data_IF_421173770213
#
_entry.id   IF_421173770213
#
_cell.length_a   1.000
_cell.length_b   1.000
_cell.length_c   1.000
_cell.angle_alpha   90.00
_cell.angle_beta   90.00
_cell.angle_gamma   90.00
#
_symmetry.space_group_name_H-M   'P 1'
#
loop_
_entity.id
_entity.type
_entity.pdbx_description
1 polymer ?
#
# COMPACT_ATOMS: atom_id res chain seq x y z
N UNK A 1 7.89 17.97 -30.13
CA UNK A 1 9.01 19.13 -29.64
C UNK A 1 8.41 19.94 -28.65
N UNK A 2 7.31 20.70 -28.51
CA UNK A 2 6.75 21.24 -27.61
C UNK A 2 6.05 20.96 -26.01
N UNK A 3 5.82 19.45 -26.44
CA UNK A 3 5.61 18.98 -24.65
C UNK A 3 6.91 18.78 -23.35
N UNK A 4 7.86 18.52 -24.31
CA UNK A 4 8.76 18.13 -23.69
C UNK A 4 9.50 19.39 -22.55
N UNK A 5 9.79 20.68 -22.86
CA UNK A 5 9.48 21.77 -22.07
C UNK A 5 8.75 22.37 -21.77
N UNK A 6 8.00 21.71 -21.31
CA UNK A 6 6.80 21.82 -20.26
C UNK A 6 6.74 20.93 -19.15
N UNK A 7 7.59 19.64 -19.51
CA UNK A 7 7.65 19.10 -18.09
C UNK A 7 8.89 19.25 -17.41
N UNK A 8 10.14 20.18 -17.86
CA UNK A 8 11.27 20.45 -16.81
C UNK A 8 11.00 22.13 -16.30
N UNK A 9 9.74 22.62 -16.91
CA UNK A 9 9.24 23.85 -15.94
C UNK A 9 8.45 23.78 -14.94
N UNK A 10 7.50 22.15 -14.41
CA UNK A 10 7.05 21.59 -13.55
C UNK A 10 7.87 21.10 -12.46
N UNK A 11 8.80 20.89 -12.64
CA UNK A 11 9.69 20.10 -11.59
C UNK A 11 10.35 21.16 -10.96
N UNK A 12 9.63 21.30 -9.46
CA UNK A 12 10.27 22.28 -8.73
C UNK A 12 12.27 21.81 -8.57
N UNK A 13 12.67 23.00 -8.43
CA UNK A 13 13.85 23.00 -8.17
C UNK A 13 14.34 22.75 -6.87
N UNK A 14 14.06 22.21 -5.81
CA UNK A 14 14.97 21.27 -4.90
C UNK A 14 14.93 19.91 -5.51
N UNK A 15 13.52 19.55 -6.59
CA UNK A 15 13.71 18.22 -7.28
C UNK A 15 14.14 17.96 -7.85
N UNK A 16 14.62 18.78 -9.15
CA UNK A 16 15.85 18.84 -9.88
C UNK A 16 16.73 18.78 -9.32
N UNK A 17 17.58 19.51 -8.37
CA UNK A 17 18.90 19.09 -7.96
C UNK A 17 18.59 17.78 -7.07
N UNK A 18 17.89 17.26 -6.55
CA UNK A 18 17.91 16.16 -5.66
C UNK A 18 18.02 15.07 -6.88
N UNK A 19 17.58 15.22 -8.02
CA UNK A 19 17.63 14.01 -9.34
C UNK A 19 19.16 14.72 -9.79
N UNK A 20 19.79 15.24 -10.03
CA UNK A 20 20.96 15.93 -10.52
C UNK A 20 21.91 14.99 -9.69
N UNK A 21 21.82 15.62 -8.04
CA UNK A 21 23.11 14.95 -7.21
C UNK A 21 22.91 13.25 -7.43
N UNK A 22 21.69 12.80 -7.20
CA UNK A 22 21.72 11.42 -7.19
C UNK A 22 22.14 10.25 -8.02
N UNK A 23 21.36 10.83 -9.54
CA UNK A 23 21.69 10.19 -10.76
C UNK A 23 23.34 10.64 -11.66
N UNK A 24 23.77 11.29 -10.66
CA UNK A 24 24.76 12.14 -11.45
C UNK A 24 24.86 12.77 -12.90
N UNK A 25 23.38 13.28 -12.85
CA UNK A 25 22.99 13.99 -14.51
C UNK A 25 23.25 15.40 -14.69
N UNK A 26 23.77 16.31 -15.88
CA UNK A 26 23.81 17.61 -15.69
C UNK A 26 23.18 18.09 -16.57
N UNK A 27 22.70 17.74 -17.45
CA UNK A 27 22.20 18.36 -18.83
C UNK A 27 20.69 17.70 -18.57
N UNK A 28 19.73 19.11 -19.27
CA UNK A 28 18.34 19.09 -18.94
C UNK A 28 17.52 18.16 -19.50
N UNK A 29 18.15 17.34 -20.30
CA UNK A 29 17.72 16.29 -21.41
C UNK A 29 18.03 15.04 -21.00
N UNK A 30 19.07 14.58 -19.80
CA UNK A 30 19.35 13.58 -19.04
C UNK A 30 18.38 13.65 -18.30
N UNK A 31 18.34 15.13 -17.08
CA UNK A 31 17.24 15.06 -16.09
C UNK A 31 15.59 14.81 -16.52
N UNK A 32 15.86 15.15 -17.99
CA UNK A 32 14.13 14.64 -18.36
C UNK A 32 14.28 13.04 -18.09
N UNK A 33 14.96 12.29 -18.92
CA UNK A 33 14.96 11.24 -19.36
C UNK A 33 14.76 10.68 -18.07
N UNK A 34 15.56 11.09 -17.37
CA UNK A 34 15.68 10.16 -15.29
C UNK A 34 14.58 10.24 -14.70
N UNK A 35 14.05 11.28 -15.18
CA UNK A 35 12.49 11.68 -14.52
C UNK A 35 11.34 11.04 -14.74
N UNK A 36 11.67 10.85 -16.14
CA UNK A 36 10.40 10.01 -17.14
C UNK A 36 10.54 8.44 -16.18
N UNK A 37 11.68 7.81 -16.42
CA UNK A 37 12.00 6.39 -15.76
C UNK A 37 11.82 7.11 -14.83
N UNK A 38 11.79 7.17 -13.40
CA UNK A 38 11.46 6.93 -12.47
C UNK A 38 9.99 7.50 -12.39
N UNK A 39 9.29 7.77 -12.95
CA UNK A 39 7.79 7.76 -13.68
C UNK A 39 7.37 6.73 -13.84
N UNK A 40 7.97 6.13 -14.57
CA UNK A 40 7.50 4.81 -15.56
C UNK A 40 7.52 3.46 -14.60
N UNK A 41 8.44 3.70 -13.71
CA UNK A 41 8.79 2.73 -12.41
C UNK A 41 7.83 3.22 -11.38
N UNK A 42 7.50 4.07 -10.89
CA UNK A 42 6.36 4.18 -10.30
C UNK A 42 4.89 4.02 -10.26
N UNK A 43 4.76 4.46 -11.53
CA UNK A 43 3.88 4.00 -12.41
C UNK A 43 3.63 2.39 -12.57
N UNK A 44 4.23 1.56 -13.03
CA UNK A 44 4.30 0.10 -12.88
C UNK A 44 4.25 -0.67 -11.04
N UNK A 45 4.81 -0.08 -10.65
CA UNK A 45 4.83 -0.42 -9.48
C UNK A 45 3.43 -0.61 -8.72
N UNK A 46 2.85 0.75 -8.52
CA UNK A 46 1.49 0.98 -8.10
C UNK A 46 0.53 0.04 -8.46
N UNK A 47 0.44 -0.35 -9.88
CA UNK A 47 -0.26 -1.15 -9.93
C UNK A 47 -0.01 -2.60 -9.24
N UNK A 48 0.72 -2.58 -8.91
CA UNK A 48 1.58 -4.31 -8.64
C UNK A 48 1.43 -4.20 -6.87
N UNK A 49 1.08 -2.66 -5.91
CA UNK A 49 0.77 -2.49 -4.93
C UNK A 49 -0.46 -2.73 -4.75
N UNK A 50 -1.32 -1.97 -5.95
CA UNK A 50 -2.90 -2.16 -5.72
C UNK A 50 -3.49 -3.59 -5.77
N UNK A 51 -3.18 -4.58 -6.77
CA UNK A 51 -2.93 -6.11 -6.44
C UNK A 51 -2.83 -6.62 -5.02
N UNK A 52 -1.59 -6.35 -4.69
CA UNK A 52 -1.05 -6.49 -3.19
C UNK A 52 -2.04 -6.35 -2.21
N UNK A 53 -2.22 -4.92 -2.47
CA UNK A 53 -3.59 -4.24 -1.28
C UNK A 53 -4.57 -5.05 -1.06
N UNK A 54 -5.48 -5.28 -2.22
CA UNK A 54 -6.68 -5.77 -2.42
C UNK A 54 -6.10 -7.34 -2.10
N UNK A 55 -5.29 -8.38 -2.09
CA UNK A 55 -5.01 -9.68 -1.38
C UNK A 55 -5.29 -9.37 -0.13
N UNK A 56 -3.83 -8.95 0.39
CA UNK A 56 -3.68 -8.70 2.04
C UNK A 56 -5.36 -8.28 2.60
N UNK A 57 -5.75 -7.53 2.43
CA UNK A 57 -6.90 -6.90 2.48
C UNK A 57 -8.21 -7.89 2.49
N UNK A 58 -8.34 -8.38 1.68
CA UNK A 58 -9.20 -9.37 1.63
C UNK A 58 -8.61 -10.85 2.56
N UNK A 59 -7.51 -10.80 2.89
CA UNK A 59 -7.54 -12.49 3.77
C UNK A 59 -7.12 -12.00 5.25
N UNK A 60 -6.26 -10.76 5.23
CA UNK A 60 -7.08 -10.36 6.86
C UNK A 60 -8.63 -10.18 7.20
N UNK A 61 -9.44 -9.41 6.27
CA UNK A 61 -10.53 -9.69 6.63
C UNK A 61 -11.35 -10.91 6.73
N UNK A 62 -10.82 -11.90 6.13
CA UNK A 62 -11.72 -13.42 6.20
C UNK A 62 -10.66 -14.10 7.60
N UNK A 63 -9.71 -13.81 7.98
CA UNK A 63 -9.02 -14.24 9.05
C UNK A 63 -9.62 -13.19 10.52
N UNK A 64 -9.84 -12.37 10.40
CA UNK A 64 -10.34 -11.21 11.07
C UNK A 64 -11.75 -12.22 11.82
N UNK A 65 -12.86 -12.26 10.24
CA UNK A 65 -14.23 -12.94 10.41
C UNK A 65 -13.94 -14.06 10.98
N UNK A 66 -13.34 -15.11 10.57
CA UNK A 66 -13.51 -16.28 10.95
C UNK A 66 -12.92 -16.95 12.58
N UNK A 67 -12.33 -15.95 13.16
CA UNK A 67 -11.74 -16.16 14.31
C UNK A 67 -12.18 -14.77 15.72
N UNK A 68 -13.05 -13.91 15.43
CA UNK A 68 -13.75 -12.85 15.68
C UNK A 68 -14.94 -13.09 15.88
N UNK A 69 -16.11 -13.34 15.10
CA UNK A 69 -16.98 -13.16 14.51
C UNK A 69 -18.10 -14.56 15.52
N UNK A 70 -18.85 -13.96 16.18
CA UNK A 70 -20.37 -14.72 16.52
C UNK A 70 -20.53 -16.02 14.93
N UNK A 71 -20.55 -17.21 15.47
CA UNK A 71 -20.95 -18.09 13.96
C UNK A 71 -21.84 -17.13 12.85
N UNK A 72 -21.77 -17.30 11.85
CA UNK A 72 -22.49 -17.21 10.81
C UNK A 72 -22.70 -14.98 10.79
N UNK A 73 -21.65 -14.74 11.13
CA UNK A 73 -21.72 -12.91 11.27
C UNK A 73 -20.08 -12.74 10.41
N UNK A 74 -19.95 -11.92 9.68
CA UNK A 74 -18.66 -12.10 9.28
C UNK A 74 -18.27 -10.29 9.50
N UNK A 75 -19.05 -9.55 10.79
CA UNK A 75 -19.21 -8.58 11.11
C UNK A 75 -18.32 -7.96 12.46
N UNK A 76 -16.61 -8.37 11.98
CA UNK A 76 -16.15 -8.05 13.39
C UNK A 76 -15.62 -6.71 13.31
N UNK A 77 -16.24 -5.82 12.75
CA UNK A 77 -15.47 -3.82 12.80
C UNK A 77 -16.89 -3.36 14.26
N UNK A 78 -18.18 -3.82 13.28
CA UNK A 78 -19.01 -3.70 13.61
C UNK A 78 -20.53 -4.58 14.03
N UNK A 79 -20.85 -5.16 15.03
CA UNK A 79 -22.36 -5.95 14.32
C UNK A 79 -23.33 -5.76 13.86
N UNK A 80 -24.24 -6.15 13.12
CA UNK A 80 -25.34 -5.87 12.31
C UNK A 80 -26.16 -5.60 13.19
N UNK A 81 -26.79 -6.51 13.98
CA UNK A 81 -27.62 -5.81 15.13
C UNK A 81 -27.15 -4.27 15.54
N UNK A 82 -26.57 -3.62 15.76
CA UNK A 82 -25.78 -2.79 16.53
C UNK A 82 -25.71 -1.06 15.20
N UNK A 83 -25.67 -1.57 13.84
CA UNK A 83 -25.39 -0.47 13.11
C UNK A 83 -26.72 0.32 13.05
N UNK A 84 -27.93 -0.33 12.77
CA UNK A 84 -28.66 0.41 12.60
C UNK A 84 -29.30 1.38 14.19
N UNK A 85 -28.72 1.17 15.52
CA UNK A 85 -28.77 1.56 16.56
C UNK A 85 -27.71 2.83 15.98
N UNK A 86 -26.63 2.36 15.81
CA UNK A 86 -25.31 3.33 15.41
C UNK A 86 -25.70 4.83 14.66
N UNK A 87 -25.99 4.06 13.83
CA UNK A 87 -26.74 5.44 12.63
C UNK A 87 -28.00 5.82 13.27
N UNK A 88 -28.83 6.01 13.59
CA UNK A 88 -29.90 6.58 14.40
C UNK A 88 -29.55 7.44 15.37
N UNK A 89 -28.47 6.70 16.13
CA UNK A 89 -27.92 8.30 17.28
C UNK A 89 -26.73 9.00 16.80
N UNK A 90 -25.90 8.45 15.61
CA UNK A 90 -25.51 9.69 14.85
C UNK A 90 -26.40 10.64 14.08
N UNK A 91 -27.73 10.03 13.10
CA UNK A 91 -28.65 11.07 12.72
C UNK A 91 -29.05 11.89 13.54
N UNK A 92 -29.19 11.83 14.82
CA UNK A 92 -29.80 12.25 15.81
C UNK A 92 -29.34 13.38 16.12
N UNK A 93 -27.74 13.16 16.96
CA UNK A 93 -27.04 14.35 17.53
C UNK A 93 -26.52 14.71 16.11
N UNK A 94 -26.55 14.66 15.04
CA UNK A 94 -25.89 15.52 13.72
C UNK A 94 -26.87 16.50 13.70
N UNK A 95 -28.43 16.14 13.46
CA UNK A 95 -29.91 16.88 13.58
C UNK A 95 -29.78 17.69 15.19
N UNK A 96 -29.40 17.29 16.04
CA UNK A 96 -29.65 18.28 17.43
C UNK A 96 -28.36 19.39 17.24
N UNK A 97 -27.34 19.23 16.62
CA UNK A 97 -25.85 20.02 16.34
C UNK A 97 -26.39 21.30 15.12
N UNK A 98 -27.40 20.21 13.96
CA UNK A 98 -27.53 21.49 13.12
C UNK A 98 -28.69 22.23 13.86
N UNK A 99 -29.86 22.01 14.67
CA UNK A 99 -30.38 22.93 14.97
C UNK A 99 -29.57 23.90 16.05
N UNK A 100 -28.79 23.49 16.72
CA UNK A 100 -28.05 24.33 17.49
C UNK A 100 -26.95 25.50 16.79
N UNK A 101 -27.31 25.43 15.63
CA UNK A 101 -25.91 26.49 14.89
C UNK A 101 -25.25 25.75 14.96
N UNK A 102 -24.05 24.71 14.91
CA UNK A 102 -23.20 24.08 15.36
C UNK A 102 -22.65 23.05 14.45
N UNK A 103 -21.22 22.85 14.30
CA UNK A 103 -21.12 21.99 13.00
C UNK A 103 -20.44 20.57 14.25
N UNK A 104 -20.82 19.58 13.58
CA UNK A 104 -20.86 17.97 14.30
C UNK A 104 -19.70 17.37 14.39
N UNK A 105 -19.04 17.23 15.29
CA UNK A 105 -17.68 16.16 15.41
C UNK A 105 -17.88 15.28 16.14
N UNK A 106 -17.87 14.30 15.86
CA UNK A 106 -18.36 12.86 16.75
C UNK A 106 -17.03 12.51 17.49
N UNK A 107 -17.24 12.79 18.89
CA UNK A 107 -16.42 11.86 19.51
C UNK A 107 -16.68 10.22 19.77
N UNK A 108 -15.56 8.93 19.20
CA UNK A 108 -15.58 7.94 19.11
C UNK A 108 -16.37 7.19 20.52
N UNK A 109 -15.74 7.82 21.63
CA UNK A 109 -15.67 7.17 22.73
C UNK A 109 -17.56 7.48 23.10
N UNK A 110 -18.64 8.13 22.56
CA UNK A 110 -19.51 8.05 22.80
C UNK A 110 -20.68 7.40 22.09
N UNK A 111 -19.93 6.51 21.14
CA UNK A 111 -20.72 5.70 20.03
C UNK A 111 -19.89 4.13 20.39
N UNK A 112 -21.01 3.35 20.77
CA UNK A 112 -20.81 2.20 20.86
C UNK A 112 -20.34 1.31 19.30
N UNK A 113 -19.28 1.04 19.23
CA UNK A 113 -18.39 0.22 18.27
C UNK A 113 -17.65 -1.07 18.72
N UNK A 114 -18.80 -2.02 19.27
CA UNK A 114 -18.58 -3.29 19.31
C UNK A 114 -17.76 -4.63 18.47
N UNK A 115 -16.63 -3.96 18.42
CA UNK A 115 -15.63 -4.64 17.75
C UNK A 115 -15.56 -6.05 18.35
N UNK A 116 -15.28 -7.14 18.07
CA UNK A 116 -15.11 -8.30 19.00
C UNK A 116 -13.31 -8.28 18.62
N UNK A 117 -12.84 -7.37 17.79
CA UNK A 117 -11.33 -6.90 18.08
C UNK A 117 -10.87 -5.65 18.50
N UNK A 118 -9.90 -5.71 19.21
CA UNK A 118 -9.70 -4.13 20.12
C UNK A 118 -9.48 -3.04 19.22
N UNK A 119 -10.26 -2.26 19.18
CA UNK A 119 -9.66 -1.17 17.68
C UNK A 119 -9.07 0.32 18.57
N UNK A 120 -8.03 0.40 18.34
CA UNK A 120 -7.29 1.88 18.73
C UNK A 120 -8.43 3.18 18.39
N UNK A 121 -8.50 3.80 19.35
CA UNK A 121 -9.15 4.91 19.41
C UNK A 121 -9.47 5.91 18.20
N UNK A 122 -8.28 5.87 17.31
CA UNK A 122 -8.03 6.70 16.09
C UNK A 122 -8.67 5.86 15.26
N UNK A 123 -8.84 4.33 15.16
CA UNK A 123 -9.70 3.17 13.80
C UNK A 123 -10.78 3.68 14.62
N UNK A 124 -11.80 3.52 15.79
CA UNK A 124 -12.72 4.03 16.39
C UNK A 124 -13.61 5.53 15.70
N UNK A 125 -12.41 6.42 15.55
CA UNK A 125 -12.74 7.68 15.38
C UNK A 125 -12.90 7.95 13.70
N UNK A 126 -11.75 7.09 13.29
CA UNK A 126 -11.78 6.65 11.40
C UNK A 126 -13.48 6.08 11.06
N UNK A 127 -13.54 5.40 11.59
CA UNK A 127 -15.56 4.40 11.44
C UNK A 127 -16.27 5.13 11.54
N UNK A 128 -16.50 6.21 12.99
CA UNK A 128 -17.76 7.33 12.91
C UNK A 128 -17.44 8.23 12.09
N UNK A 129 -16.41 8.69 11.91
CA UNK A 129 -16.46 9.58 10.71
C UNK A 129 -16.83 9.58 9.11
N UNK A 130 -16.44 7.91 9.01
CA UNK A 130 -16.83 7.32 7.78
C UNK A 130 -18.11 7.14 7.88
N UNK A 131 -18.94 6.91 8.51
CA UNK A 131 -20.27 6.56 8.97
C UNK A 131 -21.27 7.51 8.72
N UNK A 132 -20.71 9.03 9.68
CA UNK A 132 -21.05 10.67 9.28
C UNK A 132 -21.29 10.73 7.70
N UNK A 133 -20.01 10.83 7.28
CA UNK A 133 -19.98 11.03 5.83
C UNK A 133 -21.05 10.13 5.23
N UNK A 134 -21.58 8.77 5.30
CA UNK A 134 -22.19 8.05 4.45
C UNK A 134 -23.82 8.52 4.97
N UNK A 135 -23.84 9.11 6.11
CA UNK A 135 -25.25 9.90 6.61
C UNK A 135 -25.43 11.15 5.99
N UNK A 136 -24.69 11.87 5.97
CA UNK A 136 -24.53 13.18 5.00
C UNK A 136 -24.34 13.19 4.02
N UNK A 137 -24.50 11.58 3.46
CA UNK A 137 -24.29 11.38 1.75
C UNK A 137 -25.86 11.61 1.38
N UNK A 138 -27.02 11.05 2.91
CA UNK A 138 -28.18 10.46 2.35
C UNK A 138 -28.37 9.11 2.35
N UNK A 139 -27.42 8.59 2.96
CA UNK A 139 -27.45 7.08 3.08
C UNK A 139 -27.92 6.58 4.47
N UNK A 140 -28.84 5.91 4.65
CA UNK A 140 -29.14 5.50 6.12
C UNK A 140 -28.61 3.93 6.57
N UNK A 141 -27.91 3.74 5.38
CA UNK A 141 -27.57 2.06 5.99
C UNK A 141 -25.86 2.19 5.45
N UNK A 142 -24.91 1.41 6.32
CA UNK A 142 -23.47 0.73 5.60
C UNK A 142 -23.56 -0.53 5.62
N UNK A 143 -22.74 -0.80 4.85
CA UNK A 143 -22.21 -2.88 5.17
C UNK A 143 -21.27 -2.81 5.55
N UNK A 144 -20.67 -4.09 5.95
CA UNK A 144 -19.33 -3.78 6.49
C UNK A 144 -18.74 -3.84 5.42
N UNK A 145 -18.81 -4.07 4.62
CA UNK A 145 -17.84 -4.06 3.36
C UNK A 145 -17.30 -2.95 3.47
N UNK A 146 -18.49 -2.10 3.25
CA UNK A 146 -18.29 -0.45 3.18
C UNK A 146 -17.10 -0.15 3.70
N UNK A 147 -17.31 -0.13 5.25
CA UNK A 147 -16.53 -0.11 6.29
C UNK A 147 -14.81 -0.68 6.11
N UNK A 148 -14.87 -2.03 5.63
CA UNK A 148 -13.84 -2.85 5.06
C UNK A 148 -13.20 -2.02 3.80
N UNK A 149 -14.01 -1.55 2.97
CA UNK A 149 -13.25 -1.16 1.52
C UNK A 149 -12.28 0.21 1.62
N UNK A 150 -13.30 1.05 2.69
CA UNK A 150 -12.57 2.10 3.21
C UNK A 150 -11.40 2.94 3.77
N UNK A 151 -10.81 1.64 4.60
CA UNK A 151 -9.93 1.89 5.41
C UNK A 151 -8.29 2.01 4.28
N UNK A 152 -7.28 2.82 4.91
CA UNK A 152 -6.49 2.44 4.06
C UNK A 152 -5.65 1.30 4.81
N UNK A 153 -4.49 1.08 3.46
CA UNK A 153 -3.53 0.08 3.93
C UNK A 153 -2.70 0.07 4.84
N UNK A 154 -2.75 1.50 5.42
CA UNK A 154 -2.06 1.36 6.74
C UNK A 154 -2.75 1.63 8.43
N UNK A 155 -4.42 1.13 8.12
CA UNK A 155 -4.94 0.59 8.78
C UNK A 155 -4.57 -1.05 9.16
N UNK A 156 -4.95 -1.46 8.45
CA UNK A 156 -4.45 -3.30 7.70
C UNK A 156 -3.06 -3.35 8.56
N UNK A 157 -2.38 -2.55 8.07
CA UNK A 157 -0.67 -3.12 8.97
C UNK A 157 -0.45 -2.65 10.11
N UNK A 158 -1.50 -1.62 10.76
CA UNK A 158 -1.88 -1.51 12.53
C UNK A 158 -2.70 -2.55 13.20
N UNK A 159 -3.56 -2.93 12.47
CA UNK A 159 -4.47 -4.06 12.81
C UNK A 159 -3.68 -5.44 13.22
N UNK A 160 -2.82 -5.72 12.27
CA UNK A 160 -1.86 -6.55 12.04
C UNK A 160 -0.13 -6.71 13.49
N UNK A 161 -0.29 -5.49 13.28
CA UNK A 161 0.79 -4.86 14.96
C UNK A 161 0.20 -5.45 16.26
N UNK A 162 -1.30 -4.95 15.90
CA UNK A 162 -1.75 -5.15 17.13
C UNK A 162 -1.85 -6.95 17.98
N UNK A 163 -1.23 -7.78 16.86
CA UNK A 163 -1.14 -9.17 17.69
C UNK A 163 0.12 -9.01 18.27
N UNK A 164 0.88 -7.84 18.30
CA UNK A 164 2.39 -8.35 18.80
C UNK A 164 2.19 -8.12 20.38
N UNK A 165 0.96 -7.25 20.88
CA UNK A 165 0.33 -6.86 22.06
C UNK A 165 -0.22 -8.41 22.74
N UNK A 166 -0.76 -9.21 21.80
CA UNK A 166 -1.45 -10.43 22.47
C UNK A 166 -0.48 -11.02 23.54
N UNK A 167 -1.23 -11.34 24.71
CA UNK A 167 -0.71 -12.43 26.09
C UNK A 167 -0.41 -13.54 25.49
N UNK A 168 -1.14 -14.41 25.15
CA UNK A 168 -1.48 -15.84 24.28
C UNK A 168 -0.41 -15.54 22.77
N UNK A 169 0.24 -16.65 22.87
CA UNK A 169 1.53 -16.86 21.71
C UNK A 169 0.72 -17.75 21.03
N UNK A 170 -0.33 -18.56 21.40
CA UNK A 170 -1.37 -19.54 20.82
C UNK A 170 -2.33 -18.41 20.00
N UNK A 171 -3.16 -17.77 20.16
CA UNK A 171 -3.69 -16.77 18.79
C UNK A 171 -2.71 -16.04 18.47
N UNK A 172 -1.72 -15.15 18.08
CA UNK A 172 -1.04 -15.13 17.55
C UNK A 172 -0.15 -16.26 16.20
N UNK A 173 -0.28 -17.65 16.88
CA UNK A 173 0.09 -18.72 15.75
C UNK A 173 -1.26 -18.76 15.21
N UNK A 174 -2.45 -18.37 15.69
CA UNK A 174 -4.17 -18.94 14.82
C UNK A 174 -4.13 -17.64 13.72
N UNK A 175 -4.03 -16.49 14.11
CA UNK A 175 -3.89 -15.51 13.55
C UNK A 175 -2.67 -15.69 11.97
N UNK A 176 -1.80 -15.82 12.42
CA UNK A 176 -0.94 -16.39 11.23
C UNK A 176 -1.13 -17.40 10.19
N UNK A 177 -1.36 -17.97 11.07
CA UNK A 177 -1.90 -19.76 10.11
C UNK A 177 -3.23 -19.36 9.14
N UNK A 178 -4.25 -18.45 9.47
CA UNK A 178 -5.14 -17.80 8.43
C UNK A 178 -4.73 -17.12 7.83
N UNK A 179 -4.03 -16.09 8.14
CA UNK A 179 -3.78 -14.91 7.02
C UNK A 179 -2.38 -15.37 6.09
N UNK A 180 -1.09 -16.64 6.73
CA UNK A 180 -0.03 -16.71 5.92
C UNK A 180 -0.15 -18.08 5.48
N UNK A 181 -1.50 -19.00 5.43
CA UNK A 181 -1.69 -20.05 5.38
C UNK A 181 -0.17 -21.23 4.18
N UNK A 182 0.43 -20.93 3.53
CA UNK A 182 1.15 -21.18 3.43
C UNK A 182 2.57 -21.02 3.05
N UNK A 183 2.69 -19.82 4.50
CA UNK A 183 4.31 -19.91 4.82
C UNK A 183 4.83 -21.27 5.14
N UNK A 184 6.11 -21.25 5.21
CA UNK A 184 6.96 -22.39 5.30
C UNK A 184 8.03 -21.65 6.78
N UNK A 185 7.76 -20.71 7.37
CA UNK A 185 8.54 -19.95 8.27
C UNK A 185 6.96 -20.24 9.51
N UNK A 186 8.36 -20.24 10.66
CA UNK A 186 7.09 -20.22 12.06
C UNK A 186 6.11 -19.18 12.10
N UNK A 187 5.12 -19.60 12.87
CA UNK A 187 3.77 -19.01 13.16
C UNK A 187 3.88 -18.30 15.01
N UNK A 188 4.73 -17.34 14.55
CA UNK A 188 5.58 -16.99 16.14
C UNK A 188 6.01 -15.62 16.03
N UNK A 189 6.04 -14.94 16.85
CA UNK A 189 6.34 -13.72 17.21
C UNK A 189 7.34 -13.04 16.35
N UNK A 190 8.60 -13.77 16.15
CA UNK A 190 9.55 -13.12 15.44
C UNK A 190 8.73 -13.49 13.83
N UNK A 191 8.39 -13.92 12.89
CA UNK A 191 8.05 -14.23 11.60
C UNK A 191 7.19 -12.97 11.97
N UNK A 192 6.16 -13.00 12.75
CA UNK A 192 5.12 -11.66 12.37
C UNK A 192 5.91 -10.05 12.53
N UNK A 193 7.36 -10.20 13.45
CA UNK A 193 7.77 -8.71 13.15
C UNK A 193 8.64 -9.11 11.80
N UNK A 194 8.90 -9.94 11.28
CA UNK A 194 9.58 -9.51 9.84
C UNK A 194 8.74 -9.22 8.89
N UNK A 195 7.33 -9.79 9.46
CA UNK A 195 6.27 -9.38 8.03
C UNK A 195 5.60 -8.01 8.25
N UNK A 196 5.98 -7.57 9.54
CA UNK A 196 5.66 -5.93 9.79
C UNK A 196 6.36 -5.03 9.59
N UNK A 197 7.91 -5.94 9.77
CA UNK A 197 9.36 -4.59 8.71
C UNK A 197 8.75 -4.86 7.50
N UNK A 198 8.78 -5.98 6.88
CA UNK A 198 8.07 -5.54 4.87
C UNK A 198 7.23 -4.93 4.98
N UNK A 199 5.81 -4.84 5.39
CA UNK A 199 4.77 -4.34 5.44
C UNK A 199 4.76 -3.10 5.83
N UNK A 200 5.78 -2.37 6.28
CA UNK A 200 6.10 -0.85 6.96
C UNK A 200 6.88 -0.60 5.37
N UNK A 201 7.68 -0.82 5.22
CA UNK A 201 8.58 -1.00 3.63
C UNK A 201 7.61 -0.98 2.64
N UNK A 202 6.85 -1.98 2.50
CA UNK A 202 5.89 -1.61 1.71
C UNK A 202 4.87 -0.06 1.68
N UNK A 203 4.15 -0.03 2.70
CA UNK A 203 3.84 1.31 3.36
C UNK A 203 3.95 2.48 3.21
N UNK A 204 5.71 2.70 3.02
CA UNK A 204 6.49 3.67 2.82
C UNK A 204 6.29 4.29 1.47
N UNK A 205 6.65 2.94 0.64
CA UNK A 205 7.09 3.34 -0.72
C UNK A 205 5.65 3.19 -1.39
N UNK A 206 4.78 2.44 -1.03
CA UNK A 206 3.26 3.03 -1.47
C UNK A 206 3.09 4.50 -0.97
N UNK A 207 3.42 5.15 0.08
CA UNK A 207 2.93 6.59 0.15
C UNK A 207 3.61 7.00 -0.50
N UNK A 208 5.20 7.34 -0.77
CA UNK A 208 5.59 7.90 -1.77
C UNK A 208 5.41 7.87 -3.19
N UNK A 209 4.90 7.39 -3.45
CA UNK A 209 4.39 6.83 -5.00
C UNK A 209 2.98 7.69 -5.26
N UNK A 210 2.15 7.16 -3.98
CA UNK A 210 0.95 8.32 -3.52
C UNK A 210 0.89 9.73 -3.65
N UNK A 211 2.04 9.89 -2.98
CA UNK A 211 2.77 11.74 -3.15
C UNK A 211 2.69 12.12 -3.78
N UNK A 212 3.44 11.41 -4.83
CA UNK A 212 4.12 11.58 -5.86
C UNK A 212 5.77 11.93 -5.12
N UNK A 213 6.23 11.72 -4.52
CA UNK A 213 7.34 11.87 -3.95
C UNK A 213 8.24 11.01 -4.32
N UNK A 214 10.30 10.83 -4.59
CA UNK A 214 10.73 10.29 -4.67
C UNK A 214 10.94 8.70 -4.68
N UNK A 215 11.03 7.55 -4.90
CA UNK A 215 11.21 6.20 -4.56
C UNK A 215 12.69 5.90 -4.48
N UNK A 216 13.67 6.95 -4.57
CA UNK A 216 15.14 6.64 -4.88
C UNK A 216 15.74 5.78 -3.27
N UNK A 217 14.69 6.06 -2.17
CA UNK A 217 15.60 6.27 -1.03
C UNK A 217 14.40 5.59 -0.31
N UNK A 218 14.78 4.44 -0.44
CA UNK A 218 13.63 3.33 0.23
C UNK A 218 14.51 2.45 1.08
N UNK A 219 14.24 2.81 2.74
CA UNK A 219 14.70 2.07 3.14
C UNK A 219 15.03 0.75 3.56
N UNK A 220 16.34 0.38 3.55
CA UNK A 220 16.47 -1.41 3.47
C UNK A 220 17.03 -1.85 4.80
N UNK A 221 16.51 -3.15 5.18
CA UNK A 221 17.24 -3.56 6.51
C UNK A 221 18.08 -4.14 6.38
N UNK A 222 19.37 -4.10 6.06
CA UNK A 222 20.41 -4.64 6.39
C UNK A 222 21.22 -4.86 7.94
N UNK A 223 21.50 -6.32 7.84
CA UNK A 223 22.23 -7.01 9.18
C UNK A 223 22.89 -6.03 9.91
N UNK A 224 22.79 -5.12 10.93
CA UNK A 224 23.61 -4.21 11.80
C UNK A 224 23.16 -3.17 11.06
N UNK A 225 22.44 -2.21 10.09
CA UNK A 225 22.10 -1.06 9.38
C UNK A 225 20.48 -0.93 8.82
N UNK A 226 19.98 -1.13 9.96
CA UNK A 226 18.22 -0.48 10.21
C UNK A 226 18.09 0.69 9.03
N UNK A 227 19.03 1.29 9.31
CA UNK A 227 18.71 2.93 8.56
C UNK A 227 19.33 2.83 7.44
N UNK A 228 19.80 2.40 6.37
CA UNK A 228 20.32 2.00 5.28
C UNK A 228 19.31 2.95 3.96
N UNK A 229 19.78 3.51 3.64
CA UNK A 229 19.49 4.77 2.32
C UNK A 229 20.00 4.40 1.28
N UNK A 230 19.70 4.03 0.01
CA UNK A 230 20.31 3.62 -1.20
C UNK A 230 20.92 4.81 -1.29
N UNK A 231 22.46 5.46 -1.91
CA UNK A 231 23.08 6.42 -2.53
C UNK A 231 23.70 6.07 -3.52
N UNK A 232 23.36 5.13 -4.48
CA UNK A 232 23.61 5.03 -5.97
C UNK A 232 22.67 4.85 -6.55
N UNK A 233 22.44 4.82 -8.12
CA UNK A 233 21.34 3.78 -9.28
C UNK A 233 20.86 2.50 -8.57
N UNK A 234 22.34 1.55 -8.36
CA UNK A 234 22.41 0.38 -8.68
C UNK A 234 22.22 0.09 -7.21
N UNK A 235 22.23 0.34 -5.84
CA UNK A 235 21.40 0.54 -4.41
C UNK A 235 20.32 0.49 -4.77
N UNK A 236 19.27 1.61 -5.22
CA UNK A 236 18.24 1.40 -5.72
C UNK A 236 17.59 0.73 -6.53
N UNK A 237 17.73 0.14 -7.37
CA UNK A 237 17.64 -0.67 -8.43
C UNK A 237 17.59 -2.48 -7.51
N UNK A 238 18.31 -2.56 -6.89
CA UNK A 238 18.51 -3.83 -5.49
C UNK A 238 17.88 -3.36 -4.54
N UNK A 239 17.80 -2.20 -3.98
CA UNK A 239 16.60 -2.22 -2.84
C UNK A 239 15.22 -2.38 -3.23
N UNK A 240 14.64 -1.69 -4.50
CA UNK A 240 13.54 -1.58 -5.53
C UNK A 240 12.87 -3.50 -5.23
N UNK A 241 14.36 -3.99 -6.23
CA UNK A 241 13.79 -5.49 -6.51
C UNK A 241 13.99 -6.59 -5.33
N UNK A 242 14.56 -6.11 -4.08
CA UNK A 242 14.55 -6.68 -2.56
C UNK A 242 12.97 -6.49 -2.37
N UNK A 243 12.60 -5.22 -2.84
CA UNK A 243 11.11 -5.21 -1.43
C UNK A 243 10.03 -5.57 -2.24
N UNK A 244 9.76 -5.67 -3.95
CA UNK A 244 8.77 -6.43 -4.42
C UNK A 244 9.03 -7.56 -4.86
N UNK A 245 10.17 -8.45 -4.17
CA UNK A 245 10.65 -9.23 -4.00
C UNK A 245 9.97 -10.34 -2.74
N UNK A 246 10.07 -9.01 -2.23
CA UNK A 246 9.69 -9.75 -0.42
C UNK A 246 8.15 -9.83 -0.68
N UNK A 247 7.86 -8.54 -1.34
CA UNK A 247 5.98 -8.88 -1.06
C UNK A 247 5.60 -9.53 -2.36
N UNK A 248 5.91 -10.03 -2.97
CA UNK A 248 5.53 -11.49 -3.62
C UNK A 248 5.88 -12.78 -2.94
N UNK A 249 6.54 -13.02 -1.89
CA UNK A 249 6.76 -13.92 -1.05
C UNK A 249 5.85 -13.37 0.04
N UNK A 250 4.99 -12.64 0.40
CA UNK A 250 4.15 -12.54 1.34
C UNK A 250 2.73 -12.75 0.64
N UNK A 251 2.67 -12.18 -0.48
CA UNK A 251 1.89 -12.84 -1.40
C UNK A 251 1.27 -14.16 -1.33
N UNK A 252 2.59 -14.95 -1.63
CA UNK A 252 3.12 -16.58 -2.07
C UNK A 252 2.34 -17.37 -0.69
N UNK A 253 2.75 -16.56 0.54
CA UNK A 253 2.27 -17.14 2.07
C UNK A 253 0.68 -17.17 2.10
N UNK A 254 0.21 -16.39 1.68
CA UNK A 254 -1.04 -15.95 1.56
C UNK A 254 -1.83 -17.14 0.61
N UNK A 255 -1.18 -16.79 -0.72
CA UNK A 255 -1.82 -17.84 -2.00
C UNK A 255 -0.65 -17.91 -2.99
N UNK A 256 -0.39 -19.04 -3.21
CA UNK A 256 0.32 -19.37 -4.45
C UNK A 256 0.57 -19.42 -5.68
N UNK A 257 -0.98 -18.79 -5.98
CA UNK A 257 -1.78 -18.78 -7.33
C UNK A 257 -1.90 -17.25 -7.82
N UNK A 258 -2.77 -16.37 -6.32
CA UNK A 258 -2.27 -15.12 -6.62
C UNK A 258 -0.88 -14.31 -6.71
N UNK A 259 0.00 -14.99 -6.36
CA UNK A 259 1.73 -14.71 -6.47
C UNK A 259 2.12 -15.06 -7.71
N UNK A 260 1.63 -16.28 -8.54
CA UNK A 260 1.78 -16.64 -9.73
C UNK A 260 1.16 -15.69 -10.90
N UNK A 261 0.05 -15.18 -10.40
CA UNK A 261 -0.86 -14.22 -11.21
C UNK A 261 0.03 -12.92 -11.10
N UNK A 262 0.40 -12.50 -10.22
CA UNK A 262 1.31 -10.89 -9.85
C UNK A 262 2.29 -11.33 -10.83
N UNK A 263 3.23 -11.80 -10.63
CA UNK A 263 4.66 -12.17 -11.22
C UNK A 263 4.07 -12.70 -12.80
N UNK A 264 3.16 -13.26 -13.22
CA UNK A 264 3.00 -13.30 -15.00
C UNK A 264 2.40 -11.66 -14.90
N UNK A 265 1.99 -11.12 -14.43
CA UNK A 265 1.24 -9.66 -15.05
C UNK A 265 2.03 -9.22 -15.82
N UNK A 266 1.50 -8.13 -16.87
CA UNK A 266 2.55 -7.14 -17.75
C UNK A 266 2.95 -6.20 -16.78
N UNK A 267 2.97 -5.94 -15.26
CA UNK A 267 3.16 -4.82 -14.50
C UNK A 267 4.68 -5.08 -13.45
N UNK A 268 4.51 -6.86 -13.61
CA UNK A 268 5.11 -7.00 -12.78
C UNK A 268 6.75 -7.37 -14.15
N UNK A 269 6.38 -7.50 -15.18
CA UNK A 269 7.41 -8.39 -16.03
C UNK A 269 8.40 -6.27 -16.46
N UNK A 270 7.36 -5.49 -16.70
CA UNK A 270 7.53 -4.44 -17.26
C UNK A 270 8.19 -3.55 -15.81
N UNK A 271 7.92 -4.11 -14.81
CA UNK A 271 8.83 -3.10 -13.69
C UNK A 271 10.28 -3.93 -13.22
N UNK A 272 10.04 -4.74 -13.68
CA UNK A 272 11.92 -5.68 -13.45
C UNK A 272 12.41 -5.55 -14.66
N UNK A 273 11.54 -4.61 -16.10
CA UNK A 273 12.61 -4.77 -17.19
C UNK A 273 13.04 -3.18 -16.56
N UNK A 274 12.37 -2.13 -16.47
CA UNK A 274 12.85 -1.30 -15.87
C UNK A 274 13.75 -0.92 -15.08
N UNK A 275 14.05 -2.12 -14.05
CA UNK A 275 15.25 -2.30 -12.95
C UNK A 275 16.73 -2.70 -13.61
N UNK A 276 16.48 -2.81 -15.01
CA UNK A 276 17.90 -3.10 -15.70
C UNK A 276 18.46 -1.85 -15.65
N UNK A 277 19.68 -1.89 -15.89
CA UNK A 277 20.82 -0.64 -16.13
C UNK A 277 20.52 -0.01 -17.01
N UNK A 278 20.08 -1.03 -18.18
CA UNK A 278 20.88 -0.70 -19.72
C UNK A 278 18.97 0.31 -20.09
N UNK A 279 18.48 -0.33 -19.05
CA UNK A 279 16.72 0.70 -19.31
C UNK A 279 16.87 1.99 -18.81
N UNK A 280 17.93 2.01 -17.64
CA UNK A 280 18.24 3.15 -16.93
C UNK A 280 18.90 4.14 -18.14
N UNK A 281 19.80 3.50 -18.56
CA UNK A 281 21.08 4.22 -19.23
C UNK A 281 19.88 4.70 -20.66
N UNK A 282 19.32 3.81 -21.06
CA UNK A 282 18.50 4.26 -22.13
C UNK A 282 17.97 5.49 -22.09
N UNK A 283 17.04 5.71 -21.33
CA UNK A 283 16.50 6.86 -20.87
C UNK A 283 17.27 8.18 -20.35
N UNK A 284 18.14 7.82 -20.10
CA UNK A 284 19.21 9.09 -19.46
C UNK A 284 19.96 9.10 -20.76
N UNK A 285 20.01 8.60 -21.52
CA UNK A 285 20.42 9.13 -22.84
C UNK A 285 19.57 9.75 -23.83
N UNK A 286 18.34 9.16 -24.05
CA UNK A 286 17.37 9.76 -25.46
C UNK A 286 16.57 10.50 -24.82
N UNK A 287 16.52 11.35 -24.06
CA UNK A 287 15.38 12.08 -23.46
C UNK A 287 14.19 12.73 -24.76
N UNK A 288 14.62 12.50 -25.89
CA UNK A 288 13.72 13.48 -27.05
C UNK A 288 13.02 12.22 -27.99
N UNK A 289 13.08 10.86 -27.82
CA UNK A 289 12.18 9.66 -28.57
C UNK A 289 12.20 8.64 -28.11
N UNK A 290 11.82 8.98 -26.34
CA UNK A 290 11.61 7.53 -25.18
C UNK A 290 9.95 6.72 -25.83
N UNK A 291 9.02 7.31 -26.31
CA UNK A 291 7.83 6.37 -26.75
C UNK A 291 8.10 5.27 -27.72
N UNK A 292 9.07 5.40 -28.93
CA UNK A 292 9.13 4.60 -29.92
C UNK A 292 10.56 3.98 -29.63
N UNK A 293 11.36 4.09 -28.64
CA UNK A 293 12.16 3.36 -28.35
C UNK A 293 12.10 2.46 -27.10
N UNK A 294 11.43 2.93 -25.79
CA UNK A 294 10.70 1.71 -24.94
C UNK A 294 9.94 0.74 -25.33
N UNK A 295 8.85 1.40 -26.26
CA UNK A 295 7.97 0.47 -26.45
C UNK A 295 8.74 -0.57 -27.79
N UNK A 296 9.50 -0.66 -28.55
CA UNK A 296 10.68 -1.47 -29.30
C UNK A 296 11.32 -2.35 -28.38
N UNK A 297 11.57 -1.65 -27.55
CA UNK A 297 12.69 -2.35 -26.11
C UNK A 297 11.84 -3.35 -25.58
N UNK A 298 10.68 -2.73 -25.04
CA UNK A 298 9.85 -3.67 -24.31
C UNK A 298 9.04 -4.67 -25.19
N UNK A 299 8.83 -4.20 -26.50
CA UNK A 299 8.18 -5.59 -27.56
C UNK A 299 8.93 -6.52 -27.78
N UNK A 300 10.71 -5.91 -27.84
CA UNK A 300 11.36 -7.09 -28.25
C UNK A 300 11.77 -8.24 -26.84
N UNK A 301 11.63 -7.45 -25.87
CA UNK A 301 11.99 -8.19 -24.70
C UNK A 301 10.62 -8.64 -24.25
N UNK A 302 9.85 -8.77 -24.42
CA UNK A 302 8.85 -10.09 -24.29
C UNK A 302 8.72 -10.93 -25.21
N UNK A 303 8.99 -11.12 -26.34
CA UNK A 303 9.38 -11.64 -27.10
C UNK A 303 10.33 -12.68 -26.91
N UNK A 304 11.13 -12.18 -25.98
CA UNK A 304 12.29 -13.08 -25.64
C UNK A 304 12.34 -13.77 -24.33
N UNK A 305 11.44 -13.57 -23.43
CA UNK A 305 10.75 -14.42 -22.11
C UNK A 305 9.73 -15.72 -22.26
N UNK A 306 9.22 -15.84 -23.60
CA UNK A 306 8.40 -16.92 -23.85
C UNK A 306 9.09 -17.98 -24.60
N UNK A 307 10.67 -18.30 -24.41
CA UNK A 307 11.54 -18.93 -25.10
C UNK A 307 12.44 -19.23 -24.07
#
# INVERSE_FOLDING_TARGET
MQSFTLMSLLIPIPRKQTYQTFFNVNSESEIQGVYQWHQDLAAEAFLILCDFEVIFRSKIHQAMASLNCYPNQDDWIVSSRQQQNLVNKLQRDMLSAQQAGKDFYPDARNYNLHSSFQLSGKDRQNFINLICEYIKKGKNSFTHDDLVASVSFGFWVSLLKRLEGLKHGSLITQYLTEIFPHSTKGFDLNHLKSILDTLNRIKSFRNRIGHHDSIMRIPEPIAGHPDFYPRTVNQMINSLKILLLSLLDLVRDIDPQCSLAIEQSKNWKSFFLLLKVDSFQVYRSNSGNLESYVICYLNNSYNTFDK
#
